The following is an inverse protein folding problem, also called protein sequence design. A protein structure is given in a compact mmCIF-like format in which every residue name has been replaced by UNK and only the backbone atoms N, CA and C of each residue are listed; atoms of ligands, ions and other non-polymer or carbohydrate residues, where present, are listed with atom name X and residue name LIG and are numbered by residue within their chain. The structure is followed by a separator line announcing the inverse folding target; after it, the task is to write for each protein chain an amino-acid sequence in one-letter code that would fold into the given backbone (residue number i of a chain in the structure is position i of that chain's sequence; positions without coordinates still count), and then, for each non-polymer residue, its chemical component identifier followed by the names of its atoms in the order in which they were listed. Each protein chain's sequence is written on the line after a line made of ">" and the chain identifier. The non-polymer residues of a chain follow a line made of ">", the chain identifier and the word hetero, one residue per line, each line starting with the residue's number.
data_IF_365723376605
#
_entry.id   IF_365723376605
#
_cell.length_a   1.000
_cell.length_b   1.000
_cell.length_c   1.000
_cell.angle_alpha   90.00
_cell.angle_beta   90.00
_cell.angle_gamma   90.00
#
_symmetry.space_group_name_H-M   'P 1'
#
loop_
_entity.id
_entity.type
_entity.pdbx_description
1 polymer ?
#
# COMPACT_ATOMS: atom_id res chain seq x y z
N UNK A 1 2.89 17.44 -2.04
CA UNK A 1 4.25 16.75 -1.58
C UNK A 1 3.89 16.53 -0.60
N UNK A 2 3.97 15.22 0.07
CA UNK A 2 3.87 15.05 1.55
C UNK A 2 2.60 14.79 1.84
N UNK A 3 1.58 13.75 1.13
CA UNK A 3 0.35 13.41 1.24
C UNK A 3 0.46 11.67 2.04
N UNK A 4 1.30 11.32 2.39
CA UNK A 4 2.01 10.06 2.43
C UNK A 4 1.55 9.10 1.41
N UNK A 5 1.74 9.10 0.22
CA UNK A 5 1.06 8.29 -0.86
C UNK A 5 2.32 7.82 -1.53
N UNK A 6 3.20 7.91 -1.45
CA UNK A 6 5.09 7.15 -1.66
C UNK A 6 5.57 8.16 -2.72
N UNK A 7 5.37 9.45 -3.10
CA UNK A 7 6.03 9.90 -4.09
C UNK A 7 7.54 10.15 -4.01
N UNK A 8 7.92 10.15 -2.73
CA UNK A 8 9.28 10.03 -2.80
C UNK A 8 10.02 8.56 -3.96
N UNK A 9 9.42 7.33 -3.19
CA UNK A 9 9.24 5.99 -3.33
C UNK A 9 9.49 5.99 -4.44
N UNK A 10 8.24 6.55 -5.66
CA UNK A 10 8.28 6.42 -7.37
C UNK A 10 8.87 7.10 -7.92
N UNK A 11 9.49 8.52 -7.10
CA UNK A 11 10.55 8.98 -8.02
C UNK A 11 12.12 8.59 -7.85
N UNK A 12 12.76 7.80 -6.38
CA UNK A 12 13.49 6.84 -6.26
C UNK A 12 13.11 6.01 -7.07
N UNK A 13 12.41 5.10 -7.69
CA UNK A 13 12.30 3.86 -8.54
C UNK A 13 12.97 4.19 -10.09
N UNK A 14 11.91 5.59 -10.52
CA UNK A 14 11.75 6.09 -11.78
C UNK A 14 13.14 6.43 -11.83
N UNK A 15 13.71 6.93 -10.46
CA UNK A 15 15.30 7.73 -10.93
C UNK A 15 16.33 6.26 -11.13
N UNK A 16 16.09 5.65 -10.41
CA UNK A 16 16.73 3.81 -10.59
C UNK A 16 17.29 3.12 -11.74
N UNK A 17 15.54 3.23 -12.06
CA UNK A 17 15.65 2.50 -13.48
C UNK A 17 16.04 3.39 -14.65
N UNK A 18 15.62 4.78 -14.65
CA UNK A 18 16.45 6.12 -16.05
C UNK A 18 18.13 5.17 -15.82
N UNK A 19 19.08 5.11 -15.02
CA UNK A 19 19.98 5.29 -14.65
C UNK A 19 20.70 3.95 -14.90
N UNK A 20 20.12 3.03 -14.37
CA UNK A 20 20.29 1.32 -14.83
C UNK A 20 19.93 1.56 -16.13
N UNK A 21 18.94 1.87 -16.65
CA UNK A 21 19.39 1.61 -18.60
C UNK A 21 19.94 2.64 -19.22
N UNK A 22 20.43 3.62 -18.46
CA UNK A 22 21.44 4.38 -18.83
C UNK A 22 22.58 4.16 -19.22
N UNK A 23 23.07 2.98 -17.89
CA UNK A 23 24.12 2.19 -17.89
C UNK A 23 24.35 1.01 -18.60
N UNK A 24 23.20 0.59 -19.64
CA UNK A 24 23.26 -0.53 -19.71
C UNK A 24 23.18 -1.65 -19.61
N UNK A 25 22.69 -1.83 -17.62
CA UNK A 25 22.56 -2.80 -17.01
C UNK A 25 21.48 -3.46 -16.94
N UNK A 26 20.31 -2.71 -16.99
CA UNK A 26 19.02 -3.03 -17.69
C UNK A 26 18.70 -2.66 -18.96
N UNK A 27 17.95 -3.73 -19.90
CA UNK A 27 17.34 -3.58 -21.07
C UNK A 27 16.00 -3.63 -21.30
N UNK A 28 15.14 -3.17 -21.44
CA UNK A 28 13.92 -3.39 -21.51
C UNK A 28 14.05 -4.62 -22.77
N UNK A 29 12.80 -5.38 -22.45
CA UNK A 29 12.79 -6.48 -23.37
C UNK A 29 11.19 -6.02 -23.77
N UNK A 30 11.02 -7.03 -25.40
CA UNK A 30 9.66 -6.54 -25.98
C UNK A 30 9.67 -5.00 -26.42
N UNK A 31 10.39 -4.54 -27.74
CA UNK A 31 10.25 -3.39 -28.33
C UNK A 31 10.04 -3.64 -29.47
N UNK A 32 8.92 -4.45 -30.22
CA UNK A 32 8.64 -4.47 -31.32
C UNK A 32 7.53 -3.19 -31.59
N UNK A 33 7.92 -2.14 -32.12
CA UNK A 33 7.41 -0.71 -32.51
C UNK A 33 6.47 0.42 -31.04
N UNK A 34 6.52 1.44 -31.43
CA UNK A 34 6.90 2.62 -30.33
C UNK A 34 5.90 2.93 -29.74
N UNK A 35 4.59 1.99 -29.40
CA UNK A 35 3.57 1.67 -29.07
C UNK A 35 3.19 1.12 -27.63
N UNK A 36 3.86 0.03 -27.33
CA UNK A 36 3.83 -0.47 -25.91
C UNK A 36 4.59 -0.26 -24.87
N UNK A 37 4.19 -0.50 -23.95
CA UNK A 37 4.86 -0.30 -22.30
C UNK A 37 5.57 -1.25 -21.99
N UNK A 38 7.02 -0.52 -22.17
CA UNK A 38 7.93 -1.99 -21.95
C UNK A 38 8.22 -2.49 -20.18
N UNK A 39 8.37 -3.62 -20.28
CA UNK A 39 8.24 -4.24 -19.32
C UNK A 39 9.48 -4.60 -18.37
N UNK A 40 10.25 -4.37 -17.61
CA UNK A 40 11.47 -5.05 -17.18
C UNK A 40 11.22 -6.40 -16.97
N UNK A 41 12.29 -7.58 -17.00
CA UNK A 41 12.28 -8.58 -16.73
C UNK A 41 12.11 -8.60 -14.93
N UNK A 42 12.00 -9.49 -14.53
CA UNK A 42 11.64 -10.16 -13.13
C UNK A 42 13.25 -9.22 -12.21
N UNK A 43 14.20 -10.12 -12.97
CA UNK A 43 15.64 -9.82 -12.28
C UNK A 43 15.64 -8.05 -12.10
N UNK A 44 15.93 -7.48 -13.28
CA UNK A 44 15.66 -5.84 -13.55
C UNK A 44 14.69 -5.62 -12.54
N UNK A 45 13.49 -6.06 -12.19
CA UNK A 45 12.86 -4.92 -11.37
C UNK A 45 13.26 -4.75 -9.91
N UNK A 46 14.13 -6.19 -9.72
CA UNK A 46 14.11 -6.55 -8.55
C UNK A 46 15.74 -5.50 -8.20
N UNK A 47 16.40 -5.50 -9.24
CA UNK A 47 17.56 -4.39 -9.11
C UNK A 47 16.94 -3.19 -9.38
N UNK A 48 16.50 -2.56 -9.54
CA UNK A 48 15.66 -1.61 -9.22
C UNK A 48 14.84 -0.85 -8.27
N UNK A 49 14.09 -2.64 -7.56
CA UNK A 49 13.59 -1.77 -5.98
C UNK A 49 14.54 -1.56 -5.15
N UNK A 50 15.58 -2.61 -5.20
CA UNK A 50 16.73 -2.74 -4.46
C UNK A 50 17.91 -1.25 -4.16
N UNK A 51 18.20 -0.56 -5.12
CA UNK A 51 18.51 0.96 -5.88
C UNK A 51 17.39 1.94 -5.27
N UNK A 52 16.07 1.73 -5.63
CA UNK A 52 15.37 2.71 -4.88
C UNK A 52 14.95 2.79 -3.58
N UNK A 53 15.22 1.59 -3.17
CA UNK A 53 15.39 1.34 -1.48
C UNK A 53 16.69 2.17 -0.73
N UNK A 54 17.78 2.29 -1.64
CA UNK A 54 18.53 2.60 -1.21
C UNK A 54 18.86 4.46 -0.76
N UNK A 55 18.18 5.01 -2.29
CA UNK A 55 17.61 6.30 -2.12
C UNK A 55 16.70 6.51 -1.42
N UNK A 56 15.63 5.87 -0.89
CA UNK A 56 14.30 6.16 0.02
C UNK A 56 15.65 6.12 1.42
N UNK A 57 16.39 5.09 1.87
CA UNK A 57 16.72 5.48 3.13
C UNK A 57 17.87 6.82 3.47
N UNK A 58 18.27 7.17 2.32
CA UNK A 58 18.65 8.73 1.97
C UNK A 58 18.04 9.80 2.21
N UNK A 59 17.21 9.38 2.21
CA UNK A 59 15.73 10.75 2.18
C UNK A 59 15.24 10.46 3.47
N UNK A 60 14.82 9.27 3.86
CA UNK A 60 14.23 8.70 5.19
C UNK A 60 14.68 8.47 6.29
N UNK A 61 15.97 8.10 5.87
CA UNK A 61 16.40 7.08 6.85
C UNK A 61 16.01 6.08 7.25
N UNK A 62 15.07 5.42 8.00
CA UNK A 62 14.84 4.09 8.23
C UNK A 62 13.40 3.78 7.44
N UNK A 63 13.10 3.90 6.21
CA UNK A 63 12.23 3.44 5.21
C UNK A 63 11.88 1.88 5.67
N UNK A 64 10.76 1.64 5.69
CA UNK A 64 9.98 -0.24 5.74
C UNK A 64 9.91 -0.69 4.40
N UNK A 65 10.82 -0.04 3.16
CA UNK A 65 10.90 -0.96 1.82
C UNK A 65 9.62 -1.35 1.41
N UNK A 66 8.51 -0.69 2.07
CA UNK A 66 7.03 -1.12 1.45
C UNK A 66 6.79 -0.06 0.45
N UNK A 67 6.73 1.28 0.24
CA UNK A 67 6.97 2.20 -0.86
C UNK A 67 7.26 1.96 -2.39
N UNK A 68 9.06 1.81 -1.90
CA UNK A 68 9.49 1.40 -3.40
C UNK A 68 8.94 -0.13 -3.94
N UNK A 69 8.73 -1.51 -2.44
CA UNK A 69 7.82 -2.25 -3.40
C UNK A 69 7.09 -2.23 -4.32
N UNK A 70 5.85 -1.66 -3.46
CA UNK A 70 4.86 -0.89 -4.09
C UNK A 70 4.98 -0.10 -5.50
N UNK A 71 5.86 0.73 -5.35
CA UNK A 71 6.31 1.38 -6.65
C UNK A 71 7.06 1.23 -8.03
N UNK A 72 7.64 -0.27 -7.52
CA UNK A 72 8.83 -1.32 -8.57
C UNK A 72 7.45 -2.07 -9.03
N UNK A 73 7.21 -2.73 -8.25
CA UNK A 73 6.74 -4.26 -8.94
C UNK A 73 4.57 -4.12 -9.65
N UNK A 74 4.31 -2.60 -8.90
CA UNK A 74 2.82 -3.03 -8.70
C UNK A 74 2.05 -3.81 -8.09
N UNK A 75 0.75 -3.98 -8.22
CA UNK A 75 -0.27 -4.60 -7.62
C UNK A 75 -0.44 -4.20 -6.02
N UNK A 76 -1.25 -4.78 -5.56
CA UNK A 76 -1.65 -5.07 -3.86
C UNK A 76 -0.50 -5.78 -3.68
N UNK A 77 -0.49 -5.24 -2.21
CA UNK A 77 0.57 -5.93 -1.22
C UNK A 77 -0.12 -6.28 0.31
N UNK A 78 0.40 -7.27 0.56
CA UNK A 78 -0.02 -7.11 2.14
C UNK A 78 1.36 -7.63 2.96
N UNK A 79 1.37 -6.67 4.04
CA UNK A 79 2.40 -6.85 5.00
C UNK A 79 2.09 -6.82 6.02
N UNK A 80 2.95 -8.34 6.80
CA UNK A 80 2.64 -8.52 8.28
C UNK A 80 4.11 -9.12 9.00
N UNK A 81 4.31 -8.40 9.62
CA UNK A 81 5.88 -8.40 10.36
C UNK A 81 6.84 -8.88 9.49
N UNK A 82 6.89 -7.50 9.05
CA UNK A 82 8.14 -7.76 8.04
C UNK A 82 8.20 -8.42 7.07
N UNK A 83 7.65 -9.66 6.47
CA UNK A 83 7.30 -10.01 5.24
C UNK A 83 6.52 -9.19 4.37
N UNK A 84 6.75 -9.59 3.07
CA UNK A 84 6.12 -8.98 2.20
C UNK A 84 5.55 -9.59 1.04
N UNK A 85 4.07 -9.63 0.49
CA UNK A 85 3.17 -10.56 0.03
C UNK A 85 2.43 -9.92 -1.34
N UNK A 86 2.52 -9.97 -2.72
CA UNK A 86 2.00 -9.92 -3.59
C UNK A 86 0.28 -10.68 -3.33
N UNK A 87 -0.22 -9.63 -3.47
CA UNK A 87 -2.18 -9.98 -3.42
C UNK A 87 -2.21 -10.12 -4.89
N UNK A 88 -2.55 -11.79 -5.73
CA UNK A 88 -3.26 -11.04 -6.69
C UNK A 88 -4.80 -10.77 -7.05
N UNK A 89 -4.40 -10.04 -7.25
CA UNK A 89 -6.22 -9.40 -7.33
C UNK A 89 -7.10 -9.69 -8.62
N UNK A 90 -8.28 -10.72 -8.09
CA UNK A 90 -8.98 -11.45 -8.95
C UNK A 90 -9.59 -10.62 -9.93
N UNK A 91 -10.10 -9.19 -9.44
CA UNK A 91 -10.31 -8.31 -10.83
C UNK A 91 -10.01 -6.48 -10.03
N UNK A 92 -10.05 -5.53 -10.88
CA UNK A 92 -9.40 -4.43 -10.84
C UNK A 92 -10.57 -3.79 -9.85
N UNK A 93 -10.00 -3.26 -8.72
CA UNK A 93 -10.90 -2.29 -7.44
C UNK A 93 -10.70 -1.09 -7.90
N UNK A 94 -11.41 -0.21 -8.42
CA UNK A 94 -11.93 1.22 -8.51
C UNK A 94 -12.41 1.95 -7.02
N UNK A 95 -11.22 3.02 -6.82
CA UNK A 95 -11.29 3.59 -5.97
C UNK A 95 -11.29 4.92 -6.16
N UNK A 96 -11.89 6.28 -5.33
CA UNK A 96 -11.97 7.39 -5.44
C UNK A 96 -10.75 7.72 -3.73
N UNK A 97 -9.59 8.41 -4.82
CA UNK A 97 -8.87 9.45 -3.43
C UNK A 97 -8.70 10.29 -3.68
N UNK A 98 -9.39 10.82 -2.58
CA UNK A 98 -9.51 11.87 -1.72
C UNK A 98 -8.44 13.05 -0.95
N UNK A 99 -8.44 14.34 -1.11
CA UNK A 99 -6.90 14.76 -0.45
C UNK A 99 -7.52 15.61 0.42
N UNK A 100 -7.95 15.63 1.53
CA UNK A 100 -8.20 16.74 2.79
C UNK A 100 -7.80 17.96 2.59
N UNK A 101 -6.32 17.83 2.54
CA UNK A 101 -5.15 18.83 2.31
C UNK A 101 -4.86 19.35 3.93
N UNK A 102 -6.00 18.81 4.98
CA UNK A 102 -5.46 18.82 6.57
C UNK A 102 -4.40 17.94 7.04
N UNK A 103 -3.24 19.08 7.66
CA UNK A 103 -1.96 18.69 7.78
C UNK A 103 -2.07 17.50 9.18
N UNK A 104 -1.32 16.74 9.35
CA UNK A 104 -1.27 15.83 10.01
C UNK A 104 0.18 15.25 10.54
N UNK A 105 0.45 15.07 12.19
CA UNK A 105 1.70 14.86 12.68
C UNK A 105 1.53 13.30 12.95
N UNK A 106 1.71 12.76 12.18
CA UNK A 106 1.56 10.94 12.04
C UNK A 106 2.66 10.32 13.11
N UNK A 107 4.07 10.92 13.24
CA UNK A 107 4.60 10.51 14.73
C UNK A 107 3.52 11.12 15.62
N UNK A 108 3.21 11.80 15.73
CA UNK A 108 2.39 11.95 17.68
C UNK A 108 1.48 11.00 17.46
N UNK A 109 0.34 10.57 16.11
CA UNK A 109 -0.26 9.67 15.95
C UNK A 109 0.10 8.29 16.33
N UNK A 110 1.08 7.80 15.84
CA UNK A 110 1.54 6.80 16.83
C UNK A 110 2.02 6.56 17.60
N UNK A 111 2.62 7.63 18.73
CA UNK A 111 3.04 7.78 19.58
C UNK A 111 2.06 7.57 20.68
N UNK A 112 1.04 8.54 20.25
CA UNK A 112 -0.84 8.45 20.80
C UNK A 112 -0.99 6.68 21.17
N UNK A 113 -0.93 6.01 20.20
CA UNK A 113 -1.14 4.49 20.13
C UNK A 113 -0.23 3.77 20.69
N UNK A 114 1.08 4.42 20.49
CA UNK A 114 1.63 3.40 21.83
C UNK A 114 1.65 3.74 22.89
N UNK A 115 1.05 4.83 23.11
CA UNK A 115 1.08 4.93 24.56
C UNK A 115 -0.57 4.46 25.41
N UNK A 116 -0.79 4.46 24.34
CA UNK A 116 -2.80 3.78 24.87
C UNK A 116 -2.60 2.65 25.02
N UNK A 117 -1.27 1.55 24.22
CA UNK A 117 -1.55 0.26 23.98
C UNK A 117 -0.59 0.16 25.00
N UNK A 118 0.71 0.84 26.05
CA UNK A 118 1.36 0.55 27.21
C UNK A 118 -0.18 0.73 28.28
N UNK A 119 -0.54 1.78 28.28
CA UNK A 119 -1.60 1.83 29.34
C UNK A 119 -2.62 0.95 29.39
N UNK A 120 -3.17 0.59 28.27
CA UNK A 120 -4.73 -0.59 27.86
C UNK A 120 -4.28 -1.75 27.00
N UNK A 121 -3.14 -2.74 27.58
CA UNK A 121 -2.65 -3.36 26.64
C UNK A 121 -3.91 -4.74 26.73
N UNK A 122 -4.88 -4.92 27.21
CA UNK A 122 -5.81 -6.28 26.73
C UNK A 122 -7.11 -5.43 25.90
N UNK A 123 -7.32 -3.95 26.16
CA UNK A 123 -8.06 -3.74 25.30
C UNK A 123 -7.43 -3.72 23.85
N UNK A 124 -6.38 -2.96 23.97
CA UNK A 124 -5.79 -2.47 22.72
C UNK A 124 -5.07 -4.00 21.99
N UNK A 125 -5.27 -4.79 22.66
CA UNK A 125 -4.81 -6.37 21.96
C UNK A 125 -6.10 -6.76 21.39
N UNK A 126 -7.39 -6.71 22.01
CA UNK A 126 -8.49 -6.71 21.04
C UNK A 126 -8.73 -5.76 19.65
N UNK A 127 -8.12 -4.47 20.06
CA UNK A 127 -8.41 -3.79 18.81
C UNK A 127 -7.38 -4.20 17.37
N UNK A 128 -6.37 -4.15 17.95
CA UNK A 128 -5.33 -5.46 17.01
C UNK A 128 -5.85 -6.18 16.62
N UNK A 129 -5.90 -7.09 17.37
CA UNK A 129 -6.91 -8.40 16.65
C UNK A 129 -7.55 -8.02 15.93
N UNK A 130 -8.97 -7.40 15.84
CA UNK A 130 -9.58 -6.67 14.82
C UNK A 130 -9.08 -6.58 13.76
N UNK A 131 -8.32 -5.55 13.31
CA UNK A 131 -7.48 -4.86 12.71
C UNK A 131 -6.93 -6.00 11.82
N UNK A 132 -6.34 -6.90 12.54
CA UNK A 132 -5.95 -8.16 11.73
C UNK A 132 -6.75 -8.81 11.20
N UNK A 133 -7.71 -9.49 11.77
CA UNK A 133 -8.77 -10.27 11.06
C UNK A 133 -9.61 -9.29 10.12
N UNK A 134 -9.98 -8.00 9.84
CA UNK A 134 -10.25 -7.65 8.95
C UNK A 134 -9.68 -7.75 7.94
N UNK A 135 -8.06 -6.88 8.22
CA UNK A 135 -6.99 -7.15 6.64
C UNK A 135 -7.15 -8.63 6.04
N UNK A 136 -6.97 -9.73 6.82
CA UNK A 136 -6.98 -11.31 6.67
C UNK A 136 -8.26 -11.49 5.76
N UNK A 137 -9.74 -10.64 6.06
CA UNK A 137 -10.47 -11.41 5.50
C UNK A 137 -11.03 -10.29 4.06
N UNK A 138 -10.32 -8.95 4.44
CA UNK A 138 -10.07 -8.35 3.09
C UNK A 138 -9.24 -8.94 2.33
N UNK A 139 -8.04 -9.47 2.33
CA UNK A 139 -7.11 -10.21 1.29
C UNK A 139 -7.08 -10.76 0.85
N UNK A 140 -8.50 -12.07 1.27
CA UNK A 140 -8.81 -13.15 1.28
C UNK A 140 -9.75 -13.06 0.09
N UNK A 141 -11.02 -11.73 0.21
CA UNK A 141 -12.02 -11.17 -0.88
C UNK A 141 -11.10 -10.89 -2.30
N UNK A 142 -10.05 -10.30 -1.92
CA UNK A 142 -9.57 -9.29 -3.02
C UNK A 142 -9.26 -10.48 -4.10
N UNK A 143 -8.36 -11.61 -3.78
CA UNK A 143 -8.04 -12.99 -4.52
C UNK A 143 -8.83 -13.34 -5.02
N UNK A 144 -10.15 -13.62 -4.79
CA UNK A 144 -11.23 -14.60 -4.99
C UNK A 144 -11.29 -13.42 -6.25
N UNK A 145 -11.70 -14.49 -7.65
CA UNK A 145 -12.28 -14.00 -9.22
C UNK A 145 -13.19 -13.60 -9.27
N UNK A 146 -13.93 -12.84 -9.33
CA UNK A 146 -15.82 -12.82 -9.60
C UNK A 146 -15.61 -13.45 -11.23
N UNK A 147 -16.83 -13.98 -11.21
CA UNK A 147 -16.84 -14.72 -12.29
C UNK A 147 -17.98 -14.11 -13.25
N UNK A 148 -19.24 -13.11 -12.84
CA UNK A 148 -20.15 -12.60 -13.17
C UNK A 148 -20.26 -11.26 -12.40
N UNK A 149 -21.17 -10.52 -12.86
CA UNK A 149 -21.24 -9.08 -12.19
C UNK A 149 -22.32 -9.27 -10.79
N UNK A 150 -23.08 -10.43 -10.57
CA UNK A 150 -23.35 -10.19 -9.35
C UNK A 150 -22.46 -11.15 -8.24
N UNK A 151 -21.46 -10.93 -8.53
CA UNK A 151 -20.20 -11.88 -8.09
C UNK A 151 -19.47 -10.72 -7.72
N UNK A 152 -19.25 -10.07 -8.49
CA UNK A 152 -18.73 -8.66 -8.61
C UNK A 152 -19.47 -7.60 -7.59
N UNK A 153 -20.62 -7.28 -7.41
CA UNK A 153 -20.89 -6.58 -7.06
C UNK A 153 -20.64 -7.04 -5.43
N UNK A 154 -21.18 -8.22 -5.00
CA UNK A 154 -21.60 -8.82 -3.69
C UNK A 154 -19.77 -8.56 -3.43
N UNK A 155 -18.96 -8.95 -4.14
CA UNK A 155 -17.36 -8.55 -3.68
C UNK A 155 -17.07 -7.32 -3.43
N UNK A 156 -17.93 -6.39 -3.75
CA UNK A 156 -17.36 -4.97 -4.00
C UNK A 156 -18.23 -4.43 -2.43
N UNK A 157 -19.45 -4.95 -2.22
CA UNK A 157 -20.41 -4.39 -1.06
C UNK A 157 -19.86 -5.43 0.43
N UNK A 158 -18.85 -6.26 0.05
CA UNK A 158 -18.53 -6.84 1.45
C UNK A 158 -17.16 -5.78 1.82
N UNK A 159 -16.21 -5.60 0.48
CA UNK A 159 -14.94 -4.50 0.38
C UNK A 159 -15.84 -3.59 1.60
N UNK A 160 -16.57 -3.29 0.73
CA UNK A 160 -17.01 -1.58 1.39
C UNK A 160 -17.45 -1.60 3.04
N UNK A 161 -17.84 -2.56 3.33
CA UNK A 161 -18.20 -3.37 5.02
C UNK A 161 -16.78 -3.49 5.55
N UNK A 162 -15.94 -3.87 5.20
CA UNK A 162 -14.86 -3.99 5.79
C UNK A 162 -14.13 -2.58 6.14
N UNK A 163 -13.91 -1.86 4.93
CA UNK A 163 -13.44 -0.85 4.87
C UNK A 163 -14.25 0.55 5.78
N UNK A 164 -15.51 0.24 5.99
CA UNK A 164 -16.40 1.11 6.93
C UNK A 164 -15.77 0.82 8.31
N UNK A 165 -15.87 -0.62 8.96
CA UNK A 165 -15.36 -1.20 9.76
C UNK A 165 -14.32 -0.94 10.54
N UNK A 166 -13.14 -1.11 9.53
CA UNK A 166 -11.63 -0.39 9.97
C UNK A 166 -11.27 0.95 10.13
N UNK A 167 -12.41 1.64 9.18
CA UNK A 167 -12.22 3.44 9.02
C UNK A 167 -12.91 3.43 10.91
N UNK A 168 -13.76 2.76 10.80
CA UNK A 168 -14.88 3.55 12.79
C UNK A 168 -14.02 3.31 13.60
N UNK A 169 -12.80 1.41 13.58
CA UNK A 169 -11.52 1.27 14.48
C UNK A 169 -10.43 2.84 14.66
N UNK A 170 -10.18 3.17 13.50
CA UNK A 170 -9.63 3.97 13.53
C UNK A 170 -9.64 5.25 13.98
N UNK A 171 -11.08 5.78 14.06
CA UNK A 171 -11.65 6.88 14.65
C UNK A 171 -11.42 6.39 15.69
N UNK A 172 -12.14 5.56 16.27
CA UNK A 172 -12.33 5.16 18.15
C UNK A 172 -10.62 5.38 18.64
N UNK A 173 -9.61 4.62 17.62
CA UNK A 173 -8.37 4.70 18.66
C UNK A 173 -7.47 5.56 18.54
N UNK A 174 -8.27 7.09 17.69
CA UNK A 174 -7.21 7.90 16.93
C UNK A 174 -5.66 7.25 16.45
N UNK A 175 -5.87 6.32 15.90
CA UNK A 175 -5.19 5.54 15.08
C UNK A 175 -5.10 5.84 13.57
N UNK A 176 -4.10 5.90 12.87
CA UNK A 176 -3.74 4.88 11.46
C UNK A 176 -3.38 4.10 11.47
N UNK A 177 -4.26 3.49 10.86
CA UNK A 177 -3.77 1.47 11.25
C UNK A 177 -3.25 1.12 9.31
N UNK A 178 -2.23 0.75 9.14
CA UNK A 178 -1.92 0.59 7.53
C UNK A 178 -2.68 -1.20 7.60
N UNK A 179 -3.85 -0.75 7.41
CA UNK A 179 -4.48 -2.36 6.47
C UNK A 179 -4.23 -2.56 5.16
N UNK A 180 -3.58 -2.89 4.04
CA UNK A 180 -3.59 -3.06 2.97
C UNK A 180 -2.73 -1.72 2.42
N UNK A 181 -1.70 -2.14 1.66
CA UNK A 181 -1.06 -0.58 1.22
C UNK A 181 -1.70 0.11 0.25
N UNK A 182 -2.82 0.98 0.56
CA UNK A 182 -3.25 2.13 -0.11
C UNK A 182 -2.65 3.17 1.19
N UNK A 183 -0.94 3.22 0.88
CA UNK A 183 -0.47 4.71 2.14
C UNK A 183 -1.67 5.26 2.77
N UNK A 184 -1.73 5.56 3.73
CA UNK A 184 -1.67 6.84 4.43
C UNK A 184 -2.62 8.13 3.72
N UNK A 185 -4.02 7.58 3.27
CA UNK A 185 -4.58 8.75 2.58
C UNK A 185 -5.50 8.38 3.56
N UNK A 186 -6.16 10.12 3.77
CA UNK A 186 -7.56 10.18 4.51
C UNK A 186 -8.44 9.46 3.98
N UNK A 187 -8.75 8.17 3.63
CA UNK A 187 -9.89 7.64 3.08
C UNK A 187 -11.26 7.65 3.80
N UNK A 188 -11.53 9.03 3.52
CA UNK A 188 -12.91 9.26 4.29
C UNK A 188 -13.57 8.73 2.61
N UNK A 189 -14.14 7.71 2.95
CA UNK A 189 -15.11 7.12 2.01
C UNK A 189 -16.28 8.76 2.27
N UNK A 190 -16.05 9.47 1.63
CA UNK A 190 -17.39 10.34 1.43
C UNK A 190 -18.72 9.47 0.82
N UNK A 191 -19.70 8.53 1.53
CA UNK A 191 -20.69 8.00 1.55
C UNK A 191 -21.91 9.09 1.01
N UNK A 192 -21.97 9.12 -0.78
CA UNK A 192 -22.83 10.41 -1.02
C UNK A 192 -24.09 9.20 -0.14
#
# INVERSE_FOLDING_TARGET
>A
MGAGLGSSAAFSVSLSGALLTAAGVVCAEGAVDGTEWRLLGKDHLELVNTWAFQGEKIIHGKPSGIDNAVSTFGSMIKFKKGELTNLKSGNPVKMLITDTRVGRNTKALVAGVSERASRHPDAMASVFHAVNTISEELSSIVELAATDEIAMTSKEEKLAELMEMNQEIEVCTNAVFGILLVKNVNIKMICQ
#
